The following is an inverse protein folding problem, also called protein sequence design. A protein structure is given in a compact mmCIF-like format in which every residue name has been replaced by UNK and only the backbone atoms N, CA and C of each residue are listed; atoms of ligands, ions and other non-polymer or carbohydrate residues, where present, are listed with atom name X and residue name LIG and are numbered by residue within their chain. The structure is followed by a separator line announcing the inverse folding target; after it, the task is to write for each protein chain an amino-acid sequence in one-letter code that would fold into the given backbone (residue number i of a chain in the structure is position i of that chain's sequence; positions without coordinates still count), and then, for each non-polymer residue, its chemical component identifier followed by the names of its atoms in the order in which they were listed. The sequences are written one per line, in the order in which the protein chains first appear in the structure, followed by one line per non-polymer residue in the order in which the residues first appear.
data_IF_275081071193
#
_entry.id   IF_275081071193
#
_cell.length_a   1.000
_cell.length_b   1.000
_cell.length_c   1.000
_cell.angle_alpha   90.00
_cell.angle_beta   90.00
_cell.angle_gamma   90.00
#
_symmetry.space_group_name_H-M   'P 1'
#
loop_
_entity.id
_entity.type
_entity.pdbx_description
1 polymer ?
#
# COMPACT_ATOMS: atom_id res chain seq x y z
N UNK A 1 -8.63 -4.16 -48.93
CA UNK A 1 -7.26 -4.78 -48.22
C UNK A 1 -6.97 -4.10 -46.60
N UNK A 2 -7.75 -4.49 -45.86
CA UNK A 2 -6.59 -4.34 -44.39
C UNK A 2 -7.96 -5.25 -43.71
N UNK A 3 -7.54 -6.68 -43.13
CA UNK A 3 -8.00 -7.22 -42.01
C UNK A 3 -7.74 -7.49 -40.55
N UNK A 4 -9.23 -6.67 -39.95
CA UNK A 4 -8.23 -6.34 -38.44
C UNK A 4 -8.83 -8.31 -37.90
N UNK A 5 -7.60 -9.00 -37.51
CA UNK A 5 -7.62 -9.76 -36.90
C UNK A 5 -8.33 -9.55 -35.62
N UNK A 6 -9.25 -9.97 -34.84
CA UNK A 6 -9.58 -10.28 -33.58
C UNK A 6 -8.73 -10.87 -33.32
N UNK A 7 -7.77 -10.60 -31.95
CA UNK A 7 -7.09 -11.63 -31.13
C UNK A 7 -8.26 -11.76 -29.62
N UNK A 8 -9.19 -12.89 -30.14
CA UNK A 8 -9.97 -13.49 -29.18
C UNK A 8 -8.84 -14.88 -28.75
N UNK A 9 -8.10 -14.39 -28.28
CA UNK A 9 -6.93 -15.65 -27.70
C UNK A 9 -7.84 -16.47 -26.67
N UNK A 10 -8.16 -17.21 -27.11
CA UNK A 10 -8.51 -18.63 -26.40
C UNK A 10 -7.55 -19.10 -25.35
N UNK A 11 -7.83 -18.92 -24.21
CA UNK A 11 -6.59 -18.88 -23.18
C UNK A 11 -6.68 -20.31 -22.55
N UNK A 12 -5.71 -21.54 -22.90
CA UNK A 12 -6.27 -22.58 -22.57
C UNK A 12 -6.00 -22.92 -21.16
N UNK A 13 -7.05 -23.95 -20.72
CA UNK A 13 -7.23 -23.85 -19.22
C UNK A 13 -5.75 -24.22 -17.98
N UNK A 14 -4.81 -24.59 -18.37
CA UNK A 14 -3.67 -24.44 -18.30
C UNK A 14 -3.06 -22.92 -18.20
N UNK A 15 -3.07 -22.34 -18.53
CA UNK A 15 -2.57 -21.30 -18.49
C UNK A 15 -3.37 -20.04 -17.99
N UNK A 16 -4.91 -20.10 -17.31
CA UNK A 16 -5.87 -19.19 -16.89
C UNK A 16 -5.06 -18.91 -15.76
N UNK A 17 -4.49 -19.52 -14.59
CA UNK A 17 -3.91 -19.12 -13.82
C UNK A 17 -2.63 -17.85 -13.52
N UNK A 18 -1.84 -18.18 -14.71
CA UNK A 18 -0.69 -17.24 -15.20
C UNK A 18 -1.28 -15.94 -15.72
N UNK A 19 -2.51 -16.16 -16.73
CA UNK A 19 -2.77 -15.22 -17.41
C UNK A 19 -4.22 -14.13 -16.50
N UNK A 20 -4.52 -14.92 -15.22
CA UNK A 20 -5.12 -14.11 -14.57
C UNK A 20 -4.79 -13.40 -13.75
N UNK A 21 -3.29 -14.09 -13.17
CA UNK A 21 -2.75 -13.18 -11.98
C UNK A 21 -1.78 -12.08 -12.57
N UNK A 22 -1.38 -12.49 -14.09
CA UNK A 22 -0.66 -11.05 -15.00
C UNK A 22 -2.24 -10.18 -14.95
N UNK A 23 -3.04 -9.92 -15.63
CA UNK A 23 -4.21 -9.22 -15.43
C UNK A 23 -4.46 -8.66 -14.32
N UNK A 24 -4.11 -9.40 -13.37
CA UNK A 24 -4.48 -8.85 -11.92
C UNK A 24 -3.02 -8.02 -11.43
N UNK A 25 -2.08 -8.37 -11.92
CA UNK A 25 -0.60 -7.37 -11.23
C UNK A 25 0.06 -6.43 -12.03
N UNK A 26 -1.17 -5.95 -13.21
CA UNK A 26 -0.53 -5.82 -14.03
C UNK A 26 0.88 -5.04 -14.97
N UNK A 27 1.47 -6.24 -15.12
CA UNK A 27 2.89 -6.64 -15.29
C UNK A 27 3.09 -7.03 -16.88
N UNK A 28 3.64 -5.90 -17.60
CA UNK A 28 4.46 -6.44 -19.04
C UNK A 28 5.27 -7.76 -19.27
N UNK A 29 5.27 -7.99 -20.47
CA UNK A 29 5.55 -9.66 -20.71
C UNK A 29 6.92 -9.65 -20.70
N UNK A 30 7.73 -8.36 -20.09
CA UNK A 30 9.38 -8.32 -19.91
C UNK A 30 9.90 -8.38 -19.16
N UNK A 31 8.70 -9.03 -17.81
CA UNK A 31 9.41 -8.83 -16.50
C UNK A 31 9.94 -10.59 -16.08
N UNK A 32 11.00 -10.59 -15.97
CA UNK A 32 12.02 -12.07 -15.44
C UNK A 32 12.20 -12.42 -14.54
N UNK A 33 10.90 -11.86 -13.41
CA UNK A 33 10.69 -12.36 -11.91
C UNK A 33 9.99 -13.99 -12.16
N UNK A 34 10.27 -14.50 -11.54
CA UNK A 34 9.68 -15.88 -10.90
C UNK A 34 7.92 -15.49 -10.93
N UNK A 35 6.92 -15.62 -11.17
CA UNK A 35 5.76 -15.68 -11.07
C UNK A 35 5.01 -16.44 -9.63
N UNK A 36 4.84 -15.29 -8.99
CA UNK A 36 3.69 -14.87 -7.67
C UNK A 36 4.35 -15.91 -6.27
N UNK A 37 5.66 -15.47 -6.27
CA UNK A 37 6.42 -15.77 -5.33
C UNK A 37 6.82 -14.67 -4.30
N UNK A 38 6.87 -14.87 -3.11
CA UNK A 38 7.05 -13.43 -1.88
C UNK A 38 8.63 -13.73 -1.86
N UNK A 39 8.70 -12.33 -1.52
CA UNK A 39 10.53 -12.17 -1.80
C UNK A 39 10.65 -11.44 -0.79
N UNK A 40 12.16 -11.32 -0.53
CA UNK A 40 12.78 -10.25 0.40
C UNK A 40 12.59 -9.01 0.03
N UNK A 41 12.57 -8.54 -1.44
CA UNK A 41 12.34 -6.98 -1.84
C UNK A 41 11.00 -6.98 -1.49
N UNK A 42 10.03 -7.72 -1.53
CA UNK A 42 8.44 -7.72 -1.24
C UNK A 42 8.29 -7.30 0.20
N UNK A 43 8.99 -8.12 1.12
CA UNK A 43 8.94 -7.49 2.78
C UNK A 43 9.42 -6.35 2.79
N UNK A 44 10.41 -6.03 2.43
CA UNK A 44 11.40 -4.89 2.22
C UNK A 44 10.29 -3.58 2.05
N UNK A 45 9.78 -3.84 0.57
CA UNK A 45 8.63 -2.67 0.41
C UNK A 45 7.75 -2.84 1.38
N UNK A 46 7.05 -3.20 2.01
CA UNK A 46 5.68 -3.37 3.35
C UNK A 46 7.01 -2.72 4.17
N UNK A 47 7.98 -3.27 4.57
CA UNK A 47 8.77 -2.22 5.58
C UNK A 47 8.72 -1.22 5.50
N UNK A 48 9.27 -0.82 4.09
CA UNK A 48 9.60 0.93 3.65
C UNK A 48 7.81 1.34 3.89
N UNK A 49 7.14 1.38 3.33
CA UNK A 49 5.87 1.50 3.31
C UNK A 49 5.25 2.17 5.15
N UNK A 50 5.73 0.70 6.19
CA UNK A 50 5.20 0.96 7.46
C UNK A 50 6.29 2.01 8.25
N UNK A 51 6.75 1.71 7.96
CA UNK A 51 8.46 3.03 8.41
C UNK A 51 7.88 4.26 7.85
N UNK A 52 7.34 4.57 6.68
CA UNK A 52 7.16 6.01 6.37
C UNK A 52 6.01 6.13 7.18
N UNK A 53 4.93 5.45 6.70
CA UNK A 53 3.73 5.70 7.24
C UNK A 53 3.67 6.12 8.71
N UNK A 54 4.49 5.64 9.44
CA UNK A 54 4.56 5.52 11.42
C UNK A 54 5.47 6.41 11.20
N UNK A 55 5.86 7.26 10.40
CA UNK A 55 6.66 8.89 10.38
C UNK A 55 6.24 9.66 10.33
N UNK A 56 4.43 9.65 9.42
CA UNK A 56 3.73 10.54 9.26
C UNK A 56 3.15 11.27 10.67
N UNK A 57 3.14 12.45 10.90
CA UNK A 57 2.81 13.20 11.99
C UNK A 57 0.52 12.47 12.30
N UNK A 58 0.56 12.56 13.31
CA UNK A 58 -0.91 11.81 14.18
C UNK A 58 -1.77 12.92 14.76
N UNK A 59 -1.10 14.02 15.16
CA UNK A 59 -2.21 15.25 15.70
C UNK A 59 -2.48 15.95 14.42
N UNK A 60 -4.11 17.18 13.97
CA UNK A 60 -4.11 17.48 13.15
C UNK A 60 -3.63 19.16 13.25
N UNK A 61 -2.86 19.40 14.30
CA UNK A 61 -2.06 20.55 13.72
C UNK A 61 -0.51 20.55 13.42
N UNK A 62 -0.07 19.11 13.66
CA UNK A 62 1.39 18.69 13.26
C UNK A 62 1.13 18.15 12.09
N UNK A 63 -0.02 17.60 11.07
CA UNK A 63 -0.28 17.49 9.87
C UNK A 63 -0.72 18.59 9.01
N UNK A 64 -1.05 19.34 9.20
CA UNK A 64 -1.13 20.67 9.14
C UNK A 64 -0.16 21.50 8.27
N UNK A 65 0.86 21.67 9.76
CA UNK A 65 2.20 22.40 9.68
C UNK A 65 3.70 21.16 8.80
N UNK A 66 3.08 19.95 9.10
CA UNK A 66 3.80 19.33 7.67
C UNK A 66 3.44 19.33 6.06
N UNK A 67 2.09 19.95 5.87
CA UNK A 67 2.19 20.35 4.45
C UNK A 67 1.98 21.83 4.80
N UNK A 68 2.39 22.31 4.88
CA UNK A 68 2.45 23.66 5.31
C UNK A 68 1.45 24.67 5.49
N UNK A 69 -0.16 24.06 5.84
CA UNK A 69 -1.54 24.38 5.83
C UNK A 69 -1.63 25.10 7.27
N UNK A 70 -2.07 26.49 6.66
CA UNK A 70 -2.31 27.90 8.07
C UNK A 70 -3.54 28.48 8.09
N UNK A 71 -4.00 28.90 8.59
CA UNK A 71 -5.70 29.60 8.92
C UNK A 71 -6.05 30.28 7.91
N UNK A 72 -4.72 31.08 6.94
CA UNK A 72 -5.24 31.56 5.48
C UNK A 72 -4.84 30.91 4.81
N UNK A 73 -4.45 29.43 4.47
CA UNK A 73 -4.49 28.73 3.45
C UNK A 73 -5.66 28.01 2.69
N UNK A 74 -6.36 28.78 1.69
CA UNK A 74 -7.37 27.84 1.49
C UNK A 74 -7.53 26.76 0.21
N UNK A 75 -7.76 25.91 0.35
CA UNK A 75 -7.51 24.62 -0.53
C UNK A 75 -8.72 24.09 -1.58
N UNK A 76 -8.22 23.38 -2.55
CA UNK A 76 -9.31 23.05 -3.75
C UNK A 76 -9.86 21.66 -2.84
N UNK A 77 -9.90 21.09 -1.36
CA UNK A 77 -9.35 19.95 -1.04
C UNK A 77 -10.54 20.33 -0.06
N UNK A 78 -10.87 19.09 1.33
CA UNK A 78 -11.47 18.63 2.03
C UNK A 78 -9.93 18.66 3.06
N UNK A 79 -9.79 19.99 4.13
CA UNK A 79 -8.54 19.71 4.77
C UNK A 79 -9.01 18.19 5.94
N UNK A 80 -10.36 18.30 6.70
CA UNK A 80 -10.56 17.00 7.48
C UNK A 80 -10.07 16.15 6.99
N UNK A 81 -10.94 15.73 5.12
CA UNK A 81 -10.41 14.42 5.00
C UNK A 81 -9.04 13.76 4.19
N UNK A 82 -7.95 14.91 4.02
CA UNK A 82 -6.91 15.04 4.25
C UNK A 82 -6.13 14.55 5.20
N UNK A 83 -6.49 15.09 6.61
CA UNK A 83 -6.15 15.02 7.25
C UNK A 83 -6.38 13.53 8.26
N UNK A 84 -7.49 13.09 7.96
CA UNK A 84 -8.17 11.77 8.18
C UNK A 84 -7.60 10.77 7.36
N UNK A 85 -7.38 10.80 6.37
CA UNK A 85 -6.51 10.03 5.24
C UNK A 85 -5.04 9.70 5.90
N UNK A 86 -4.32 10.92 6.07
CA UNK A 86 -2.99 10.56 6.86
C UNK A 86 -2.97 9.92 7.64
N UNK A 87 -3.80 10.44 9.16
CA UNK A 87 -4.35 9.20 10.15
C UNK A 87 -4.49 8.01 9.50
N UNK A 88 -5.83 7.48 9.18
CA UNK A 88 -5.59 6.14 8.65
C UNK A 88 -4.56 5.49 7.65
N UNK A 89 -3.87 5.92 7.28
CA UNK A 89 -2.60 5.30 6.80
C UNK A 89 -1.66 5.25 8.02
N UNK A 90 -1.34 5.88 8.80
CA UNK A 90 -0.56 5.30 10.11
C UNK A 90 -1.27 4.46 10.67
N UNK A 91 -2.44 4.27 10.74
CA UNK A 91 -3.37 3.32 11.86
C UNK A 91 -3.45 2.26 11.13
N UNK A 92 -3.54 2.47 9.89
CA UNK A 92 -3.50 0.55 8.84
C UNK A 92 -1.46 -0.12 9.40
N UNK A 93 -1.12 1.32 9.09
CA UNK A 93 0.56 0.87 9.23
C UNK A 93 1.10 0.16 10.15
N UNK A 94 0.23 0.65 11.88
CA UNK A 94 0.57 0.34 13.09
C UNK A 94 -0.31 -1.20 13.32
N UNK A 95 -0.84 -1.92 12.13
CA UNK A 95 -1.75 -3.29 12.41
C UNK A 95 -0.50 -4.22 11.38
N UNK A 96 0.62 -3.78 10.96
CA UNK A 96 1.37 -4.63 10.46
C UNK A 96 1.94 -5.31 11.09
N UNK A 97 2.81 -5.11 12.55
CA UNK A 97 3.83 -5.74 13.16
C UNK A 97 2.75 -6.88 13.59
N UNK A 98 1.21 -7.39 14.02
CA UNK A 98 0.11 -8.26 14.34
C UNK A 98 0.57 -8.80 12.97
N UNK A 99 -0.04 -8.67 11.65
CA UNK A 99 -0.05 -9.33 10.50
C UNK A 99 1.80 -9.85 10.61
N UNK A 100 2.59 -9.63 10.72
CA UNK A 100 3.75 -10.01 10.62
C UNK A 100 4.05 -11.20 11.75
N UNK A 101 3.98 -10.54 13.07
CA UNK A 101 4.01 -11.62 13.75
C UNK A 101 3.44 -13.10 13.58
N UNK A 102 2.21 -12.91 13.28
CA UNK A 102 0.85 -14.46 12.98
C UNK A 102 1.96 -15.30 11.76
N UNK A 103 2.39 -14.13 10.64
CA UNK A 103 2.33 -15.24 9.45
C UNK A 103 3.95 -15.48 9.67
N UNK A 104 4.92 -15.04 10.72
CA UNK A 104 6.07 -16.10 11.04
C UNK A 104 5.49 -16.93 11.90
N UNK A 105 5.08 -17.07 12.95
CA UNK A 105 4.49 -18.07 14.04
C UNK A 105 3.69 -19.32 13.18
N UNK A 106 3.02 -18.88 12.65
CA UNK A 106 2.42 -19.94 11.50
C UNK A 106 3.17 -20.90 10.58
N UNK A 107 4.24 -19.47 10.16
CA UNK A 107 5.23 -20.51 9.34
C UNK A 107 6.11 -21.42 9.76
N UNK A 108 6.52 -21.13 11.07
CA UNK A 108 7.09 -22.01 11.83
C UNK A 108 6.36 -23.37 12.47
N UNK A 109 4.94 -23.29 12.56
CA UNK A 109 3.99 -24.18 13.34
C UNK A 109 4.01 -24.81 11.78
N UNK A 110 3.68 -24.45 10.54
CA UNK A 110 3.75 -25.36 9.54
C UNK A 110 4.63 -26.37 8.76
N UNK A 111 6.02 -25.63 9.25
CA UNK A 111 7.21 -26.52 8.83
C UNK A 111 7.24 -27.60 9.85
N UNK A 112 7.33 -27.29 11.30
CA UNK A 112 7.11 -28.58 12.32
C UNK A 112 6.05 -29.59 11.73
N UNK A 113 5.28 -29.21 11.75
CA UNK A 113 4.05 -30.01 11.08
C UNK A 113 4.61 -30.85 9.80
N UNK A 114 4.85 -29.93 8.80
CA UNK A 114 4.87 -30.68 7.83
C UNK A 114 6.40 -31.79 7.86
N UNK A 115 7.29 -31.37 8.48
CA UNK A 115 8.37 -32.66 9.04
C UNK A 115 7.91 -33.43 9.57
N UNK A 116 6.82 -33.62 10.38
CA UNK A 116 6.38 -34.82 11.55
C UNK A 116 5.44 -35.33 10.92
N UNK A 117 4.62 -34.53 9.77
CA UNK A 117 3.70 -35.38 9.01
C UNK A 117 4.40 -36.46 7.51
N UNK A 118 5.51 -35.37 7.31
CA UNK A 118 6.51 -36.03 6.16
C UNK A 118 7.16 -36.79 6.37
N UNK A 119 8.09 -37.49 7.83
CA UNK A 119 8.88 -38.53 8.68
C UNK A 119 8.00 -39.65 9.04
N UNK A 120 6.94 -39.54 9.53
CA UNK A 120 5.96 -40.89 9.84
C UNK A 120 5.44 -41.22 8.83
N UNK A 121 4.87 -40.13 7.78
CA UNK A 121 4.12 -40.58 7.13
C UNK A 121 5.37 -41.68 5.77
N UNK A 122 6.20 -40.81 5.69
CA UNK A 122 7.52 -41.67 4.85
C UNK A 122 8.01 -43.20 5.81
N UNK A 123 7.75 -43.07 6.99
CA UNK A 123 7.77 -44.13 7.80
C UNK A 123 6.93 -45.47 7.27
N UNK A 124 5.33 -45.18 7.54
CA UNK A 124 4.29 -45.88 7.36
C UNK A 124 4.17 -46.33 5.98
N UNK A 125 4.73 -45.39 5.18
CA UNK A 125 5.02 -46.11 3.75
C UNK A 125 5.98 -46.74 3.45
N UNK A 126 7.21 -46.51 3.67
CA UNK A 126 8.37 -47.20 3.68
C UNK A 126 8.15 -49.03 4.24
N UNK A 127 7.53 -48.93 5.41
CA UNK A 127 7.04 -50.08 6.06
C UNK A 127 5.95 -50.86 5.58
N UNK A 128 5.21 -50.35 4.96
CA UNK A 128 3.99 -51.13 4.24
C UNK A 128 4.98 -51.67 2.67
N UNK A 129 5.58 -50.90 1.92
CA UNK A 129 6.52 -51.24 0.78
C UNK A 129 7.42 -52.21 1.07
N UNK A 130 7.95 -52.93 2.22
CA UNK A 130 8.42 -53.80 2.40
C UNK A 130 8.08 -55.67 2.44
N UNK A 131 6.50 -55.06 2.53
CA UNK A 131 5.70 -55.96 2.63
C UNK A 131 5.63 -56.74 1.30
N UNK A 132 5.31 -58.15 1.87
CA UNK A 132 5.52 -58.91 -0.04
C UNK A 132 4.22 -58.46 -0.51
N UNK A 133 4.17 -58.39 -1.74
CA UNK A 133 2.89 -57.94 -3.10
C UNK A 133 1.74 -58.53 -2.93
N UNK A 134 1.81 -59.62 -2.36
CA UNK A 134 0.14 -60.71 -1.99
C UNK A 134 -0.34 -59.96 -1.18
N UNK A 135 0.41 -59.73 0.10
CA UNK A 135 0.07 -59.26 1.55
C UNK A 135 -0.34 -57.56 1.12
N UNK A 136 0.14 -56.98 0.33
CA UNK A 136 -0.34 -55.34 -0.32
C UNK A 136 -1.73 -55.08 -1.29
N UNK A 137 -1.75 -56.44 -1.61
CA UNK A 137 -3.51 -56.72 -2.78
C UNK A 137 -4.12 -57.12 -1.66
N UNK A 138 -3.73 -58.24 -1.08
CA UNK A 138 -4.93 -58.92 0.14
C UNK A 138 -5.12 -58.35 1.11
N UNK A 139 -4.34 -57.25 1.85
CA UNK A 139 -4.81 -56.68 3.02
C UNK A 139 -5.13 -55.64 3.09
N UNK A 140 -6.15 -55.03 4.32
CA UNK A 140 -6.21 -53.82 4.71
C UNK A 140 -5.42 -53.18 5.78
N UNK A 141 -6.20 -52.02 6.22
CA UNK A 141 -4.99 -51.19 7.38
C UNK A 141 -5.78 -51.81 8.39
N UNK A 142 -6.46 -52.61 8.65
CA UNK A 142 -7.19 -53.50 10.35
C UNK A 142 -6.17 -54.51 9.97
N UNK A 143 -6.13 -55.10 9.21
CA UNK A 143 -4.96 -56.38 9.05
C UNK A 143 -3.63 -56.63 9.83
N UNK A 144 -3.00 -55.12 9.59
CA UNK A 144 -1.38 -55.08 10.20
C UNK A 144 -1.28 -55.08 11.41
N UNK A 145 -0.54 -55.61 12.13
CA UNK A 145 0.09 -56.80 13.08
C UNK A 145 0.77 -55.01 13.55
N UNK A 146 0.21 -54.59 14.84
CA UNK A 146 0.54 -53.21 15.25
C UNK A 146 1.66 -53.70 16.35
N UNK A 147 2.06 -54.93 16.62
CA UNK A 147 3.24 -54.84 17.18
C UNK A 147 4.84 -54.69 16.37
N UNK A 148 4.64 -54.97 14.81
CA UNK A 148 5.47 -54.06 13.77
C UNK A 148 5.43 -52.99 13.51
N UNK A 149 4.94 -52.38 14.23
CA UNK A 149 4.97 -50.59 14.14
C UNK A 149 5.85 -50.37 15.15
N UNK A 150 6.76 -51.27 16.24
CA UNK A 150 6.84 -50.44 17.55
C UNK A 150 7.86 -49.40 17.49
N UNK A 151 8.15 -49.18 16.45
CA UNK A 151 9.35 -48.02 16.15
C UNK A 151 8.85 -46.54 15.54
N UNK A 152 7.30 -46.54 14.88
CA UNK A 152 7.06 -45.49 14.54
C UNK A 152 5.58 -44.65 15.51
N UNK A 153 5.90 -43.65 15.72
CA UNK A 153 5.30 -43.00 16.75
C UNK A 153 4.85 -41.64 15.75
N UNK A 154 3.89 -41.04 16.10
CA UNK A 154 3.24 -40.07 15.60
C UNK A 154 3.09 -39.09 17.33
N UNK A 155 3.56 -37.63 17.20
CA UNK A 155 3.50 -36.73 18.48
C UNK A 155 2.42 -35.69 17.72
N UNK A 156 1.60 -34.94 17.94
CA UNK A 156 0.77 -33.81 17.68
C UNK A 156 1.62 -32.96 18.05
N UNK A 157 0.89 -32.19 17.65
CA UNK A 157 0.97 -30.54 18.19
C UNK A 157 0.57 -30.34 19.52
N UNK A 158 -0.33 -31.17 20.12
CA UNK A 158 -0.89 -30.91 21.66
C UNK A 158 0.18 -32.22 22.61
N UNK A 159 1.01 -32.45 21.93
CA UNK A 159 2.08 -33.13 22.46
C UNK A 159 1.24 -34.68 22.29
N UNK A 160 0.37 -35.05 21.73
CA UNK A 160 -0.13 -36.27 22.16
C UNK A 160 0.11 -37.54 21.35
N UNK A 161 1.07 -38.56 21.69
CA UNK A 161 1.90 -39.59 21.10
C UNK A 161 0.75 -40.81 20.90
N UNK A 162 1.19 -41.17 19.39
CA UNK A 162 0.50 -42.33 18.96
C UNK A 162 1.12 -43.34 18.60
N UNK A 163 1.30 -44.61 19.09
CA UNK A 163 2.04 -45.47 18.46
C UNK A 163 1.18 -46.79 17.59
N UNK A 164 -0.07 -46.68 17.89
CA UNK A 164 -0.84 -47.79 17.07
C UNK A 164 -1.03 -46.83 15.70
N UNK A 165 -1.21 -47.45 14.28
CA UNK A 165 -1.19 -47.03 13.50
C UNK A 165 -2.24 -46.00 12.85
N UNK A 166 -3.59 -46.81 13.35
CA UNK A 166 -5.16 -46.17 13.56
C UNK A 166 -5.01 -44.77 13.85
N UNK A 167 -4.71 -44.67 14.75
CA UNK A 167 -4.18 -43.79 16.52
C UNK A 167 -3.50 -42.66 15.35
N UNK A 168 -2.38 -43.33 15.14
CA UNK A 168 -1.59 -42.42 14.00
C UNK A 168 -1.95 -41.67 13.12
N UNK A 169 -2.75 -42.42 12.42
CA UNK A 169 -3.50 -41.77 11.16
C UNK A 169 -4.80 -40.72 11.75
N UNK A 170 -5.79 -41.21 13.07
CA UNK A 170 -6.75 -39.97 13.37
C UNK A 170 -5.59 -38.52 13.50
N UNK A 171 -5.08 -38.92 14.35
CA UNK A 171 -3.41 -37.51 14.87
C UNK A 171 -3.15 -36.97 13.65
N UNK A 172 -2.79 -37.14 12.52
CA UNK A 172 -2.07 -37.14 11.60
C UNK A 172 -3.35 -36.25 11.06
N UNK A 173 -4.60 -36.44 10.63
CA UNK A 173 -6.04 -35.98 10.10
C UNK A 173 -5.98 -35.15 10.83
N UNK A 174 -6.26 -35.12 11.81
CA UNK A 174 -6.48 -34.16 12.80
C UNK A 174 -6.10 -32.61 13.07
N UNK A 175 -4.35 -33.02 13.13
CA UNK A 175 -3.70 -31.89 13.23
C UNK A 175 -3.53 -31.21 11.77
N UNK A 176 -3.63 -32.34 10.46
CA UNK A 176 -3.48 -31.56 9.56
C UNK A 176 -5.03 -30.76 9.08
N UNK A 177 -6.52 -30.82 9.95
CA UNK A 177 -7.54 -29.86 9.65
C UNK A 177 -7.25 -28.55 10.95
N UNK A 178 -6.56 -29.01 12.02
CA UNK A 178 -6.17 -27.86 12.73
C UNK A 178 -5.22 -26.49 12.22
N UNK A 179 -4.12 -26.95 11.31
CA UNK A 179 -3.32 -26.12 10.76
C UNK A 179 -3.96 -25.56 9.15
N UNK A 180 -5.27 -26.34 8.74
CA UNK A 180 -6.12 -25.29 7.95
C UNK A 180 -6.48 -24.34 8.54
N UNK A 181 -6.83 -24.46 9.58
CA UNK A 181 -7.93 -23.66 10.35
C UNK A 181 -7.30 -22.61 10.89
N UNK A 182 -5.60 -22.67 10.98
CA UNK A 182 -5.10 -22.07 11.62
C UNK A 182 -4.54 -21.04 10.08
N UNK A 183 -4.16 -21.58 9.05
CA UNK A 183 -3.96 -21.11 7.96
C UNK A 183 -4.48 -20.06 7.51
N UNK A 184 -5.97 -20.58 7.63
CA UNK A 184 -7.17 -19.95 6.62
C UNK A 184 -7.41 -18.47 7.76
N UNK A 185 -7.30 -18.52 8.99
CA UNK A 185 -7.37 -17.36 9.71
C UNK A 185 -6.30 -16.29 9.43
N UNK A 186 -4.59 -17.03 9.24
CA UNK A 186 -3.39 -16.10 8.59
C UNK A 186 -3.80 -15.43 7.26
N UNK A 187 -4.18 -16.58 6.48
CA UNK A 187 -4.84 -15.62 5.32
C UNK A 187 -5.61 -14.52 5.30
N UNK A 188 -7.13 -14.82 6.24
CA UNK A 188 -7.88 -13.83 6.26
C UNK A 188 -6.94 -12.64 7.00
N UNK A 189 -6.23 -12.52 8.14
CA UNK A 189 -5.25 -11.09 8.74
C UNK A 189 -4.73 -10.60 7.51
N UNK A 190 -4.10 -11.62 6.72
CA UNK A 190 -3.47 -11.14 5.59
C UNK A 190 -4.37 -10.05 4.60
N UNK A 191 -5.53 -10.68 4.01
CA UNK A 191 -6.22 -10.10 3.30
C UNK A 191 -7.08 -9.39 3.49
N UNK A 192 -7.06 -8.66 4.94
CA UNK A 192 -7.60 -7.52 5.73
C UNK A 192 -6.91 -6.10 5.73
N UNK A 193 -5.92 -6.89 5.92
CA UNK A 193 -4.72 -5.48 5.71
C UNK A 193 -4.51 -5.26 4.19
N UNK A 194 -4.51 -6.16 3.58
CA UNK A 194 -4.84 -5.63 1.63
C UNK A 194 -6.22 -5.13 1.34
N UNK A 195 -6.90 -5.36 1.75
CA UNK A 195 -8.38 -4.45 1.71
C UNK A 195 -8.31 -3.22 2.71
N UNK A 196 -7.68 -2.92 3.40
CA UNK A 196 -7.57 -1.47 3.81
C UNK A 196 -6.80 -0.79 2.66
N UNK A 197 -5.77 -1.41 2.08
CA UNK A 197 -5.00 -0.66 0.82
C UNK A 197 -5.89 -0.53 -0.36
N UNK A 198 -6.54 -1.67 -0.55
CA UNK A 198 -7.45 -1.29 -1.96
C UNK A 198 -8.93 -1.64 -2.06
N UNK A 199 -9.29 -1.56 -0.69
CA UNK A 199 -10.77 -0.94 -0.40
C UNK A 199 -11.46 -2.77 -0.67
N UNK A 200 -12.71 -2.42 0.16
CA UNK A 200 -13.66 -3.94 -0.54
C UNK A 200 -14.07 -4.05 0.33
N UNK A 201 -14.39 -5.57 0.76
CA UNK A 201 -14.99 -6.24 2.28
C UNK A 201 -13.50 -6.70 3.22
N UNK A 202 -13.73 -6.57 4.22
CA UNK A 202 -12.68 -7.61 5.01
C UNK A 202 -13.87 -8.90 5.00
N UNK A 203 -12.91 -9.91 5.75
CA UNK A 203 -12.94 -11.06 6.31
C UNK A 203 -14.63 -11.35 7.56
N UNK A 204 -14.66 -10.00 7.80
CA UNK A 204 -16.02 -9.91 8.96
C UNK A 204 -16.95 -9.39 8.27
N UNK A 205 -17.25 -9.28 6.99
CA UNK A 205 -17.84 -8.57 5.62
C UNK A 205 -18.29 -7.15 6.02
N UNK A 206 -17.54 -6.69 6.37
CA UNK A 206 -17.41 -4.63 6.99
C UNK A 206 -16.45 -4.34 5.91
N UNK A 207 -17.31 -3.52 5.18
CA UNK A 207 -16.73 -2.60 4.17
C UNK A 207 -16.20 -1.86 4.19
N UNK A 208 -14.68 -1.31 3.52
CA UNK A 208 -13.91 -0.54 3.72
C UNK A 208 -13.06 0.45 2.77
N UNK A 209 -13.32 1.65 2.98
CA UNK A 209 -12.64 2.62 1.73
C UNK A 209 -11.44 2.49 1.17
N UNK A 210 -10.67 2.10 0.14
CA UNK A 210 -9.56 2.70 -0.57
C UNK A 210 -8.46 3.36 -0.07
N UNK A 211 -7.63 3.10 1.01
CA UNK A 211 -6.47 4.10 1.13
C UNK A 211 -6.02 4.86 -0.19
N UNK A 212 -5.69 3.38 -1.08
CA UNK A 212 -5.07 4.35 -2.50
C UNK A 212 -5.90 5.31 -2.83
N UNK A 213 -7.13 4.54 -3.42
CA UNK A 213 -8.48 5.77 -3.87
C UNK A 213 -8.02 7.20 -3.45
N UNK A 214 -8.49 7.21 -2.03
CA UNK A 214 -8.61 8.30 -1.22
C UNK A 214 -7.18 9.31 -1.39
N UNK A 215 -6.26 8.68 -1.65
CA UNK A 215 -5.19 9.36 -2.09
C UNK A 215 -4.93 9.86 -3.13
N UNK A 216 -5.34 9.14 -3.73
CA UNK A 216 -5.88 9.53 -5.63
C UNK A 216 -6.93 10.74 -5.87
N UNK A 217 -7.71 10.76 -4.92
CA UNK A 217 -8.95 11.37 -5.03
C UNK A 217 -8.13 13.16 -4.63
N UNK A 218 -7.63 12.72 -3.03
CA UNK A 218 -7.25 13.77 -2.82
C UNK A 218 -5.93 14.72 -4.03
N UNK A 219 -5.23 13.79 -4.50
CA UNK A 219 -4.01 14.32 -5.85
C UNK A 219 -5.26 15.35 -6.92
N UNK A 220 -6.20 14.21 -7.46
CA UNK A 220 -7.21 14.60 -8.66
C UNK A 220 -7.23 16.04 -8.33
N UNK A 221 -8.32 16.20 -7.12
CA UNK A 221 -9.00 17.42 -6.43
C UNK A 221 -7.62 18.83 -6.77
N UNK A 222 -6.38 18.15 -6.19
CA UNK A 222 -5.31 19.41 -6.50
C UNK A 222 -4.59 19.48 -7.78
N UNK A 223 -4.84 18.60 -8.59
CA UNK A 223 -4.74 19.21 -10.26
C UNK A 223 -5.50 19.60 -10.83
N UNK A 224 -6.66 19.58 -10.73
CA UNK A 224 -7.93 20.74 -11.13
C UNK A 224 -7.94 21.91 -11.24
N UNK A 225 -6.45 22.46 -10.05
CA UNK A 225 -5.86 24.30 -9.98
C UNK A 225 -4.93 24.90 -11.09
N UNK A 226 -4.89 24.58 -11.90
CA UNK A 226 -3.97 24.69 -13.35
C UNK A 226 -4.41 26.59 -13.54
N UNK A 227 -4.57 27.37 -13.05
CA UNK A 227 -5.24 28.20 -13.04
C UNK A 227 -3.94 29.32 -13.63
N UNK A 228 -3.52 28.80 -15.30
CA UNK A 228 -2.36 29.82 -15.32
C UNK A 228 -3.08 31.36 -15.74
N UNK A 229 -4.16 31.00 -16.33
CA UNK A 229 -5.31 32.28 -16.82
C UNK A 229 -4.91 33.27 -15.33
N UNK A 230 -5.15 33.05 -14.41
CA UNK A 230 -5.26 34.04 -13.77
C UNK A 230 -3.95 34.54 -13.18
N UNK A 231 -3.20 33.93 -12.81
CA UNK A 231 -1.79 34.37 -13.00
C UNK A 231 -1.33 35.39 -13.71
N UNK A 232 -1.65 35.29 -15.21
CA UNK A 232 -1.34 36.33 -16.14
C UNK A 232 -1.84 37.27 -16.18
N UNK A 233 -3.39 37.67 -15.40
CA UNK A 233 -4.28 38.82 -15.48
C UNK A 233 -3.76 39.61 -14.53
N UNK A 234 -3.49 38.97 -13.42
CA UNK A 234 -3.28 39.60 -11.67
C UNK A 234 -1.65 40.68 -12.12
N UNK A 235 -1.17 39.67 -12.96
CA UNK A 235 0.44 40.47 -13.42
C UNK A 235 0.57 41.64 -14.14
N UNK A 236 -0.48 41.40 -15.07
CA UNK A 236 -0.75 42.74 -16.38
C UNK A 236 -1.69 43.47 -15.84
N UNK A 237 -2.76 43.02 -14.43
CA UNK A 237 -3.36 44.35 -13.57
C UNK A 237 -2.34 44.82 -12.99
N UNK A 238 -1.35 44.07 -12.46
CA UNK A 238 -0.08 45.02 -11.18
C UNK A 238 0.78 46.00 -12.63
N UNK A 239 0.80 45.69 -13.41
CA UNK A 239 2.04 46.33 -14.40
C UNK A 239 0.93 47.49 -15.06
N UNK A 240 -0.24 47.26 -15.76
CA UNK A 240 -0.94 48.68 -15.64
C UNK A 240 -1.59 49.58 -14.19
N UNK A 241 -1.94 48.76 -13.35
CA UNK A 241 -1.82 49.70 -12.00
C UNK A 241 -0.45 50.32 -11.81
N UNK A 242 0.84 49.92 -12.00
CA UNK A 242 2.38 50.56 -12.33
C UNK A 242 2.58 51.87 -12.73
N UNK A 243 1.99 51.17 -14.05
CA UNK A 243 1.97 52.25 -14.99
C UNK A 243 1.35 53.67 -14.68
N UNK A 244 0.15 53.66 -14.30
CA UNK A 244 -1.24 54.65 -13.98
C UNK A 244 -0.54 55.32 -12.90
N UNK A 245 0.50 54.57 -11.43
CA UNK A 245 0.51 55.05 -10.44
C UNK A 245 2.59 55.86 -10.94
N UNK A 246 2.72 56.02 -12.07
CA UNK A 246 4.00 56.48 -12.41
C UNK A 246 3.29 57.72 -13.32
N UNK A 247 2.08 57.76 -13.68
CA UNK A 247 1.79 58.89 -14.70
C UNK A 247 1.40 59.69 -13.52
N UNK A 248 0.57 59.26 -12.73
CA UNK A 248 -0.15 60.02 -11.68
C UNK A 248 0.68 60.73 -10.48
N UNK A 249 2.23 60.53 -10.55
CA UNK A 249 3.16 61.10 -9.93
C UNK A 249 3.99 62.00 -10.62
N UNK A 250 3.87 62.01 -12.27
CA UNK A 250 4.78 63.27 -13.09
C UNK A 250 3.37 63.89 -12.86
N UNK A 251 1.99 63.63 -13.05
CA UNK A 251 0.99 64.72 -13.21
C UNK A 251 0.90 65.89 -12.00
N UNK A 252 1.30 64.73 -11.00
CA UNK A 252 1.09 65.43 -9.63
C UNK A 252 2.50 66.69 -9.53
N UNK A 253 3.71 65.81 -10.13
CA UNK A 253 4.36 66.90 -9.83
C UNK A 253 4.83 68.20 -10.40
N UNK A 254 3.57 67.64 -12.04
CA UNK A 254 3.24 68.41 -12.53
C UNK A 254 2.92 69.94 -12.28
N UNK A 255 1.40 69.91 -11.94
CA UNK A 255 0.54 70.52 -11.45
C UNK A 255 0.91 71.29 -9.77
N UNK A 256 1.98 70.57 -8.89
CA UNK A 256 2.78 71.19 -7.82
C UNK A 256 3.54 72.43 -8.42
N UNK A 257 4.00 72.21 -9.49
CA UNK A 257 4.98 73.18 -10.15
C UNK A 257 4.28 74.49 -10.72
N UNK A 258 3.17 74.08 -11.43
CA UNK A 258 2.31 74.78 -11.96
C UNK A 258 1.52 75.78 -11.18
N UNK A 259 1.12 75.02 -9.81
CA UNK A 259 0.29 76.05 -8.91
C UNK A 259 1.37 76.92 -8.20
N UNK A 260 2.91 77.15 -8.19
CA UNK A 260 3.75 77.45 -7.80
C UNK A 260 4.28 78.76 -8.80
N UNK A 261 3.62 78.55 -10.56
CA UNK A 261 3.64 79.50 -11.78
C UNK A 261 3.17 80.68 -11.41
N UNK A 262 2.31 80.85 -10.57
CA UNK A 262 1.80 81.99 -9.83
C UNK A 262 1.98 83.28 -8.92
N UNK A 263 3.70 82.34 -8.74
CA UNK A 263 4.29 83.28 -8.11
C UNK A 263 5.05 84.32 -8.92
N UNK A 264 4.95 84.58 -10.43
CA UNK A 264 5.37 85.17 -11.35
C UNK A 264 3.93 86.55 -11.85
N UNK A 265 3.01 86.57 -10.94
CA UNK A 265 1.69 87.10 -10.97
C UNK A 265 1.15 88.20 -9.50
N UNK A 266 2.20 87.64 -8.81
CA UNK A 266 2.24 87.96 -7.15
C UNK A 266 1.16 87.07 -6.58
N UNK A 267 0.86 87.73 -5.27
CA UNK A 267 -0.50 87.36 -4.28
C UNK A 267 -1.73 86.24 -4.64
N UNK A 268 -2.33 87.39 -6.24
CA UNK A 268 -3.54 86.97 -6.12
C UNK A 268 -3.27 85.98 -7.56
N UNK A 269 -2.22 86.11 -8.31
CA UNK A 269 -1.48 85.10 -9.23
C UNK A 269 -1.41 83.45 -8.43
N UNK A 270 -0.94 83.76 -7.32
CA UNK A 270 -0.76 82.27 -6.26
C UNK A 270 -1.96 82.13 -5.74
N UNK A 271 -3.29 82.76 -5.41
CA UNK A 271 -4.11 82.43 -5.02
C UNK A 271 -5.06 81.52 -6.51
N UNK A 272 -5.19 81.84 -7.46
CA UNK A 272 -6.22 81.74 -8.17
C UNK A 272 -5.17 80.09 -8.57
N UNK A 273 -4.16 80.06 -9.31
CA UNK A 273 -3.47 79.30 -9.70
C UNK A 273 -3.36 78.06 -8.43
N UNK A 274 -3.21 78.56 -7.58
CA UNK A 274 -3.47 77.71 -6.33
C UNK A 274 -4.77 77.07 -5.69
N UNK A 275 -5.99 77.76 -6.34
CA UNK A 275 -7.27 77.22 -5.84
C UNK A 275 -7.55 76.27 -6.93
N UNK A 276 -7.04 76.53 -8.54
CA UNK A 276 -7.45 75.62 -9.06
C UNK A 276 -6.76 74.45 -9.25
N UNK A 277 -5.21 74.65 -9.62
CA UNK A 277 -3.97 73.45 -9.85
C UNK A 277 -3.72 73.26 -8.29
N UNK A 278 -4.23 73.47 -6.98
CA UNK A 278 -4.13 72.95 -5.63
C UNK A 278 -5.37 72.23 -5.70
N UNK A 279 -6.66 72.30 -5.63
CA UNK A 279 -7.71 71.70 -5.92
C UNK A 279 -7.61 70.25 -6.61
N UNK A 280 -6.71 70.02 -8.27
CA UNK A 280 -6.45 68.90 -8.99
C UNK A 280 -5.24 68.47 -8.26
N UNK A 281 -4.44 68.79 -8.08
CA UNK A 281 -2.60 68.38 -7.10
C UNK A 281 -3.64 67.39 -6.37
N UNK A 282 -4.65 67.69 -5.27
CA UNK A 282 -5.38 66.84 -4.07
C UNK A 282 -6.09 65.91 -4.39
N UNK A 283 -6.92 66.15 -5.74
CA UNK A 283 -7.73 65.01 -5.98
C UNK A 283 -6.54 64.07 -7.14
N UNK A 284 -5.97 64.20 -7.21
CA UNK A 284 -4.54 63.44 -8.17
C UNK A 284 -3.83 63.14 -6.41
N UNK A 285 -3.48 63.78 -5.58
CA UNK A 285 -2.98 62.71 -4.87
C UNK A 285 -3.55 61.40 -4.06
N UNK A 286 -5.21 61.93 -3.60
CA UNK A 286 -6.54 61.07 -3.24
C UNK A 286 -6.21 59.79 -4.41
N UNK A 287 -6.39 60.09 -5.48
CA UNK A 287 -6.28 58.62 -6.85
C UNK A 287 -5.40 58.04 -6.10
N UNK A 288 -3.68 58.61 -6.14
CA UNK A 288 -2.29 58.74 -5.88
C UNK A 288 -2.52 56.87 -4.47
N UNK A 289 -3.23 57.41 -3.78
CA UNK A 289 -3.33 56.90 -2.64
C UNK A 289 -4.22 55.52 -2.55
N UNK A 290 -5.35 56.02 -3.60
CA UNK A 290 -6.62 54.99 -3.64
C UNK A 290 -5.48 53.60 -4.72
N UNK A 291 -4.51 53.90 -5.99
CA UNK A 291 -3.66 53.41 -6.80
C UNK A 291 -2.76 52.32 -6.04
N UNK A 292 -2.38 53.13 -4.39
CA UNK A 292 -1.23 52.29 -4.22
C UNK A 292 -2.06 51.45 -3.08
N UNK A 293 -2.89 51.58 -2.76
CA UNK A 293 -3.58 50.48 -1.53
C UNK A 293 -3.76 49.25 -2.56
N UNK A 294 -4.72 49.92 -4.03
CA UNK A 294 -4.87 48.58 -4.91
C UNK A 294 -3.50 47.74 -5.32
N UNK A 295 -2.51 48.48 -5.65
CA UNK A 295 -1.24 47.82 -6.07
C UNK A 295 -0.99 47.41 -4.82
N UNK A 296 -0.69 47.41 -3.68
CA UNK A 296 -1.04 46.73 -2.55
C UNK A 296 -1.67 45.44 -2.15
N UNK A 297 -3.13 45.63 -2.27
CA UNK A 297 -4.01 44.71 -2.01
C UNK A 297 -3.67 43.58 -4.06
N UNK A 298 -3.64 43.72 -4.99
CA UNK A 298 -3.19 43.12 -5.91
C UNK A 298 -1.98 42.36 -5.52
N UNK A 299 -0.93 43.08 -5.05
CA UNK A 299 1.10 42.02 -4.72
C UNK A 299 0.20 41.42 -3.36
N UNK A 300 -0.35 41.69 -2.63
CA UNK A 300 -0.80 40.80 -1.48
C UNK A 300 -1.33 39.88 -2.29
N UNK A 301 -2.35 39.70 -3.26
CA UNK A 301 -2.87 38.47 -4.02
C UNK A 301 -2.16 37.48 -4.60
N UNK A 302 -1.29 38.03 -5.15
CA UNK A 302 -0.07 37.20 -5.94
C UNK A 302 0.89 36.57 -5.30
N UNK A 303 0.96 37.60 -4.39
CA UNK A 303 1.85 36.42 -3.07
C UNK A 303 1.63 35.69 -2.97
N UNK A 304 -0.08 35.45 -2.12
CA UNK A 304 -0.81 34.55 -1.51
C UNK A 304 -0.81 33.49 -2.42
N UNK A 305 -1.28 33.50 -3.73
CA UNK A 305 -1.96 32.57 -4.78
C UNK A 305 -0.47 31.46 -5.08
N UNK A 306 1.01 32.58 -5.25
CA UNK A 306 2.22 32.22 -4.73
C UNK A 306 2.08 30.94 -4.00
N UNK A 307 2.03 31.47 -2.39
CA UNK A 307 2.08 30.63 -1.45
C UNK A 307 1.30 29.24 -1.51
N UNK A 308 0.13 29.52 -2.08
CA UNK A 308 -1.18 28.48 -1.72
C UNK A 308 -0.55 27.31 -3.09
N UNK A 309 -0.40 27.78 -4.25
CA UNK A 309 0.37 27.39 -5.27
C UNK A 309 1.79 26.33 -4.56
N UNK A 310 2.98 26.84 -3.95
CA UNK A 310 3.78 26.33 -3.02
C UNK A 310 3.21 25.15 -2.74
N UNK A 311 2.36 25.37 -1.31
CA UNK A 311 1.35 24.48 -0.72
C UNK A 311 0.65 23.63 -1.68
N UNK A 312 0.16 23.42 -2.16
CA UNK A 312 -0.69 22.31 -2.86
C UNK A 312 0.20 21.55 -3.62
N UNK A 313 1.11 21.96 -4.07
CA UNK A 313 2.40 21.73 -4.80
C UNK A 313 3.41 21.02 -3.75
N UNK A 314 3.85 21.21 -2.69
CA UNK A 314 4.44 19.87 -1.39
C UNK A 314 3.48 19.04 -1.43
N UNK A 315 1.60 19.28 -1.21
CA UNK A 315 1.01 18.28 -0.71
C UNK A 315 1.02 17.46 -1.60
N UNK A 316 0.94 17.50 -2.77
CA UNK A 316 0.78 16.70 -4.47
C UNK A 316 1.93 15.85 -4.18
N UNK A 317 3.71 16.17 -4.13
CA UNK A 317 5.03 15.65 -3.75
C UNK A 317 4.42 14.12 -2.97
N UNK A 318 3.75 14.97 -1.40
CA UNK A 318 3.97 14.05 -0.45
C UNK A 318 3.03 13.12 -0.56
N UNK A 319 1.66 13.17 -1.49
CA UNK A 319 0.87 12.25 -1.75
C UNK A 319 1.01 11.47 -2.68
N UNK A 320 1.80 11.57 -3.86
CA UNK A 320 2.77 11.03 -4.77
C UNK A 320 3.82 9.94 -4.04
N UNK A 321 4.33 11.02 -3.06
CA UNK A 321 5.73 9.59 -2.55
C UNK A 321 4.68 8.48 -1.50
N UNK A 322 3.48 9.12 -1.00
CA UNK A 322 2.58 7.87 -0.28
C UNK A 322 2.24 7.04 -1.11
N UNK A 323 1.59 7.40 -2.18
CA UNK A 323 1.34 6.79 -3.49
C UNK A 323 2.15 5.69 -4.13
N UNK A 324 3.36 6.28 -3.91
CA UNK A 324 4.76 4.93 -4.76
C UNK A 324 4.54 3.89 -3.14
N UNK A 325 4.85 4.34 -2.18
CA UNK A 325 4.83 3.11 -1.36
C UNK A 325 3.67 2.15 -1.08
N UNK A 326 2.72 2.96 -1.16
CA UNK A 326 1.45 2.30 -1.15
C UNK A 326 1.08 1.37 -2.22
N UNK A 327 1.77 1.47 -3.60
CA UNK A 327 1.73 0.59 -4.78
C UNK A 327 2.66 -0.88 -4.42
N UNK A 328 3.74 -0.32 -3.91
CA UNK A 328 5.22 -0.96 -3.53
C UNK A 328 4.58 -2.15 -2.70
N UNK A 329 4.01 -2.06 -2.01
CA UNK A 329 3.46 -2.39 -0.56
C UNK A 329 2.35 -3.15 -0.82
N UNK A 330 1.35 -2.34 -1.82
CA UNK A 330 -0.01 -3.37 -2.44
C UNK A 330 0.57 -4.79 -3.20
N UNK A 331 1.75 -4.50 -3.74
CA UNK A 331 2.13 -5.62 -4.76
C UNK A 331 2.67 -6.77 -4.00
N UNK A 332 3.37 -6.59 -2.98
CA UNK A 332 4.00 -7.51 -1.85
C UNK A 332 2.83 -8.19 -0.90
N UNK A 333 1.69 -7.44 -0.71
CA UNK A 333 1.26 -8.07 -0.05
C UNK A 333 0.09 -8.84 -0.70
N UNK A 334 0.03 -8.27 -1.98
CA UNK A 334 -0.50 -9.29 -3.10
C UNK A 334 0.39 -10.74 -2.99
N UNK A 335 1.66 -10.56 -3.27
CA UNK A 335 2.30 -11.86 -3.22
C UNK A 335 2.25 -12.34 -1.98
N UNK A 336 2.20 -12.28 -1.08
CA UNK A 336 2.23 -12.77 0.41
C UNK A 336 0.66 -13.42 0.41
N UNK A 337 -0.22 -12.47 0.08
CA UNK A 337 -1.78 -13.17 0.52
C UNK A 337 -1.90 -14.68 -1.04
N UNK A 338 -1.34 -14.13 -1.96
CA UNK A 338 -1.59 -15.26 -2.64
C UNK A 338 -0.66 -16.48 -2.06
N UNK A 339 0.36 -16.23 -1.65
CA UNK A 339 1.11 -18.01 -1.02
C UNK A 339 0.73 -18.34 0.02
N UNK A 340 -0.26 -17.29 0.90
CA UNK A 340 -1.08 -17.82 1.95
C UNK A 340 -1.98 -18.95 1.62
N UNK A 341 -2.80 -18.57 0.13
CA UNK A 341 -3.76 -19.11 -0.63
C UNK A 341 -3.34 -20.53 -0.86
N UNK A 342 -2.26 -20.48 -1.79
CA UNK A 342 -1.32 -21.82 -2.17
C UNK A 342 -1.33 -22.55 -1.00
N UNK A 343 -0.86 -22.36 0.00
CA UNK A 343 -0.33 -23.10 1.22
C UNK A 343 -2.06 -23.63 1.68
N UNK A 344 -3.12 -23.32 2.02
CA UNK A 344 -4.76 -23.19 2.25
C UNK A 344 -4.81 -24.28 1.16
N UNK A 345 -4.63 -24.38 0.14
CA UNK A 345 -4.90 -25.28 -1.05
C UNK A 345 -4.44 -26.31 -0.77
N UNK A 346 -3.16 -26.77 -0.44
CA UNK A 346 -2.38 -27.26 -0.74
C UNK A 346 -3.04 -28.86 0.98
N UNK A 347 -3.12 -27.70 1.88
CA UNK A 347 -3.52 -28.29 3.65
C UNK A 347 -5.21 -28.89 2.83
N UNK A 348 -5.91 -27.89 2.37
CA UNK A 348 -7.24 -28.32 2.00
C UNK A 348 -7.47 -29.86 0.97
N UNK A 349 -6.52 -29.60 0.23
CA UNK A 349 -6.38 -31.04 -0.89
C UNK A 349 -5.87 -32.32 0.02
N UNK A 350 -4.86 -31.91 1.15
CA UNK A 350 -4.35 -32.77 2.00
C UNK A 350 -5.81 -33.18 2.44
N UNK A 351 -6.68 -32.79 3.36
CA UNK A 351 -8.11 -32.80 3.86
C UNK A 351 -8.41 -33.89 2.84
N UNK A 352 -8.81 -33.52 1.49
CA UNK A 352 -9.79 -34.32 0.68
C UNK A 352 -8.92 -34.97 0.34
N UNK A 353 -7.95 -35.78 0.27
CA UNK A 353 -7.15 -36.86 -0.14
C UNK A 353 -7.52 -37.31 1.14
N UNK A 354 -7.27 -37.24 2.69
CA UNK A 354 -7.20 -38.24 3.84
C UNK A 354 -8.97 -38.62 3.99
N UNK A 355 -9.67 -37.84 3.19
CA UNK A 355 -11.16 -38.33 3.76
C UNK A 355 -11.10 -39.52 2.72
N UNK A 356 -10.58 -40.06 1.58
CA UNK A 356 -10.65 -40.83 0.80
C UNK A 356 -9.91 -42.36 1.39
N UNK A 357 -8.98 -42.14 2.21
CA UNK A 357 -8.68 -43.35 2.92
C UNK A 357 -9.72 -44.12 4.07
N UNK A 358 -9.67 -45.51 4.06
CA UNK A 358 -11.13 -45.85 4.70
C UNK A 358 -10.51 -46.91 4.83
N UNK A 359 -10.38 -47.80 6.15
CA UNK A 359 -10.03 -48.24 6.90
C UNK A 359 -9.66 -50.02 6.20
N UNK A 360 -10.64 -50.51 5.42
CA UNK A 360 -11.29 -50.76 4.45
C UNK A 360 -11.09 -51.10 3.65
N UNK A 361 -9.83 -50.27 2.28
CA UNK A 361 -9.67 -50.14 1.70
C UNK A 361 -7.97 -51.07 1.49
N UNK A 362 -7.48 -51.36 0.55
CA UNK A 362 -6.35 -52.58 0.64
C UNK A 362 -5.03 -51.64 0.51
N UNK A 363 -4.15 -52.11 0.89
CA UNK A 363 -2.84 -51.48 1.28
C UNK A 363 -2.23 -50.45 0.27
N UNK A 364 -2.58 -51.42 -0.60
CA UNK A 364 -2.00 -50.14 -2.40
C UNK A 364 -2.90 -49.23 -2.29
N UNK A 365 -3.50 -49.03 -2.04
CA UNK A 365 -4.79 -48.08 -2.37
C UNK A 365 -4.32 -46.95 -1.38
N UNK A 366 -4.45 -47.22 0.22
CA UNK A 366 -4.12 -47.03 1.32
C UNK A 366 -2.54 -45.77 0.46
N UNK A 367 -1.82 -46.56 0.74
CA UNK A 367 -0.49 -46.20 0.10
C UNK A 367 -0.38 -45.18 -1.04
N UNK A 368 -1.24 -45.15 -2.12
CA UNK A 368 -1.47 -44.45 -3.10
C UNK A 368 -1.92 -43.13 -2.77
N UNK A 369 -3.08 -42.80 -1.83
CA UNK A 369 -3.76 -41.91 -1.06
C UNK A 369 -2.52 -41.36 0.06
N UNK A 370 -1.79 -42.07 0.69
CA UNK A 370 -1.41 -41.75 1.95
C UNK A 370 0.38 -40.73 1.13
N UNK A 371 0.63 -41.40 0.07
CA UNK A 371 1.91 -40.68 -0.82
C UNK A 371 1.23 -39.36 -1.25
N UNK A 372 0.18 -39.60 -1.90
CA UNK A 372 -0.12 -37.82 -2.09
C UNK A 372 -0.48 -36.73 -0.71
N UNK A 373 -1.14 -37.32 0.53
CA UNK A 373 -0.80 -36.38 1.24
C UNK A 373 0.39 -35.97 1.54
N UNK A 374 1.16 -37.24 1.94
CA UNK A 374 2.68 -36.57 2.83
C UNK A 374 3.66 -35.95 1.00
N UNK A 375 3.29 -35.75 -0.24
CA UNK A 375 3.76 -35.16 -1.14
C UNK A 375 2.92 -33.55 -1.11
N UNK A 376 1.84 -32.96 -0.85
CA UNK A 376 1.10 -31.88 -0.47
C UNK A 376 1.99 -30.80 0.55
N UNK A 377 2.68 -31.66 2.16
CA UNK A 377 3.39 -31.41 2.75
C UNK A 377 4.69 -31.14 3.01
N UNK A 378 5.41 -32.20 1.74
CA UNK A 378 6.73 -31.45 1.22
C UNK A 378 6.61 -29.80 0.75
N UNK A 379 5.38 -29.84 -0.10
CA UNK A 379 5.32 -28.36 -0.48
C UNK A 379 4.82 -27.28 0.22
N UNK A 380 4.15 -27.78 1.56
CA UNK A 380 3.88 -26.75 2.36
C UNK A 380 4.93 -26.61 3.25
N UNK A 381 5.97 -27.67 3.73
CA UNK A 381 7.54 -27.24 4.04
C UNK A 381 8.18 -26.18 3.31
N UNK A 382 8.27 -26.28 1.88
CA UNK A 382 8.77 -25.57 1.15
C UNK A 382 8.65 -24.22 0.89
N UNK A 383 7.38 -24.05 0.75
CA UNK A 383 7.08 -22.53 1.01
C UNK A 383 6.86 -22.07 2.74
N UNK A 384 6.92 -22.65 3.63
CA UNK A 384 6.92 -22.47 5.11
C UNK A 384 8.13 -21.69 5.78
N UNK A 385 9.25 -22.96 4.80
CA UNK A 385 10.57 -22.60 5.38
C UNK A 385 11.33 -21.49 4.59
N UNK A 386 10.71 -20.97 3.54
CA UNK A 386 11.38 -20.32 2.73
C UNK A 386 10.21 -18.65 3.00
N UNK A 387 9.47 -18.82 3.89
CA UNK A 387 8.83 -17.36 4.57
C UNK A 387 9.76 -17.45 5.99
N UNK A 388 10.05 -18.47 6.59
CA UNK A 388 11.00 -18.46 7.65
C UNK A 388 12.44 -17.20 6.92
N UNK A 389 12.98 -18.19 6.39
CA UNK A 389 14.29 -17.48 5.98
C UNK A 389 14.40 -16.23 5.55
N UNK A 390 12.84 -15.46 4.73
CA UNK A 390 12.87 -14.30 4.09
C UNK A 390 13.13 -13.45 5.30
N UNK A 391 11.68 -13.87 6.52
CA UNK A 391 11.46 -12.57 7.98
C UNK A 391 13.06 -12.83 8.67
N UNK A 392 13.87 -14.13 8.93
CA UNK A 392 14.89 -13.58 9.56
C UNK A 392 16.06 -13.21 8.90
N UNK A 393 16.28 -12.67 7.22
CA UNK A 393 17.32 -12.12 6.72
C UNK A 393 17.11 -10.42 7.24
N UNK A 394 15.77 -10.23 7.75
CA UNK A 394 15.57 -8.93 8.09
C UNK A 394 15.97 -8.23 9.75
N UNK A 395 16.28 -9.57 10.32
CA UNK A 395 16.47 -8.89 11.64
C UNK A 395 17.66 -8.09 11.88
N UNK A 396 18.10 -7.70 13.03
CA UNK A 396 18.82 -5.90 13.12
C UNK A 396 20.02 -6.17 12.75
N UNK A 397 20.69 -7.39 12.05
CA UNK A 397 22.39 -7.77 12.23
C UNK A 397 22.31 -7.65 10.72
N UNK A 398 21.73 -7.54 9.85
CA UNK A 398 21.77 -7.99 8.54
C UNK A 398 20.99 -6.73 7.38
N UNK A 399 20.77 -6.05 7.77
CA UNK A 399 19.73 -4.50 7.03
C UNK A 399 20.78 -3.58 6.87
N UNK A 400 21.27 -3.02 5.76
CA UNK A 400 21.83 -1.78 5.23
C UNK A 400 21.06 -0.73 5.45
N UNK A 401 19.84 -0.76 6.43
CA UNK A 401 18.92 0.24 6.85
C UNK A 401 19.65 1.71 7.34
N UNK A 402 20.57 0.92 7.99
CA UNK A 402 21.56 2.26 9.03
C UNK A 402 22.91 2.51 8.34
N UNK A 403 23.27 2.32 6.67
CA UNK A 403 24.30 2.78 6.08
C UNK A 403 23.72 3.64 5.24
N UNK A 404 22.78 3.65 4.85
CA UNK A 404 22.33 4.68 3.51
C UNK A 404 21.64 6.29 3.66
N UNK A 405 21.10 6.10 4.77
CA UNK A 405 20.71 7.49 5.38
C UNK A 405 21.69 8.17 6.31
N UNK A 406 23.05 8.31 6.77
CA UNK A 406 23.65 8.84 8.10
C UNK A 406 24.20 9.71 6.62
N UNK A 407 23.96 10.26 5.33
CA UNK A 407 24.25 11.52 4.62
C UNK A 407 23.16 12.20 3.94
N UNK A 408 22.02 11.92 4.42
CA UNK A 408 20.49 13.30 4.14
C UNK A 408 20.63 13.50 5.52
N UNK A 409 21.02 14.62 6.42
CA UNK A 409 20.31 15.86 6.71
C UNK A 409 20.62 17.10 5.95
#
# INVERSE_FOLDING_TARGET
MNTKENYDRIIEKEHIGHTTLALLTNQDALSTREVGIFTLDDLISIHRHVYFSLSLPWKKNDILKWFGITSSTTLPIDTDELINTIINIRDHANTWDNVEQHVKEQSVNLSLASRNIIQTGGQIIEYINHMPILKRVSDSLNDINESELDEIFYQSDDQQIATELTNILQLIKDDIKDQSIKTSNIKNIISDFRVHITGGYLSNYQHVESLLFNIKGLYNQLETTDNEITDSYLQELLKMKKQELQQLEQEYSHFVKLSFTGLAGGVIGLIITGSIFGSKAEKIRARKNETLAEIKSINDQINREELIKKVIFDIQINLHKIDGFFKDARLAVDHLDYMWLVLLTEITQSIEVFKKINNADKLIKFITHFKRIVTSWYTIQEYSTHLITLFDQIQPNNTPLNKRYAYAR
#
